data_IF_294158691316
#
_entry.id   IF_294158691316
#
_cell.length_a   1.000
_cell.length_b   1.000
_cell.length_c   1.000
_cell.angle_alpha   90.00
_cell.angle_beta   90.00
_cell.angle_gamma   90.00
#
_symmetry.space_group_name_H-M   'P 1'
#
loop_
_entity.id
_entity.type
_entity.pdbx_description
1 polymer ?
#
# COMPACT_ATOMS: atom_id res chain seq x y z
N UNK A 1 18.90 -1.99 5.78
CA UNK A 1 19.31 -1.14 7.17
C UNK A 1 18.74 -2.19 8.56
N UNK A 2 20.26 -1.85 9.27
CA UNK A 2 20.29 -2.59 10.34
C UNK A 2 19.24 -2.52 11.62
N UNK A 3 18.42 -3.28 11.95
CA UNK A 3 16.77 -3.33 12.95
C UNK A 3 17.80 -2.40 14.28
N UNK A 4 18.97 -1.85 14.74
CA UNK A 4 19.01 -1.21 15.66
C UNK A 4 19.24 0.10 14.97
N UNK A 5 18.82 0.38 13.73
CA UNK A 5 18.42 2.12 13.71
C UNK A 5 17.11 2.32 13.51
N UNK A 6 17.18 3.53 14.03
CA UNK A 6 15.72 3.71 14.73
C UNK A 6 15.43 5.44 13.70
N UNK A 7 14.50 4.84 12.82
CA UNK A 7 14.42 5.91 11.78
C UNK A 7 14.13 6.70 12.33
N UNK A 8 13.16 6.96 13.52
CA UNK A 8 12.72 8.76 13.97
C UNK A 8 13.53 9.55 14.39
N UNK A 9 14.94 8.70 14.10
CA UNK A 9 16.46 9.61 14.90
C UNK A 9 17.34 9.97 13.77
N UNK A 10 16.82 9.48 12.59
CA UNK A 10 17.91 9.25 11.10
C UNK A 10 17.21 10.27 10.46
N UNK A 11 16.06 10.30 10.10
CA UNK A 11 14.94 11.56 9.09
C UNK A 11 15.76 12.92 10.00
N UNK A 12 15.85 13.61 8.81
CA UNK A 12 15.66 14.85 8.82
C UNK A 12 14.27 15.81 8.31
N UNK A 13 13.40 15.31 7.58
CA UNK A 13 12.33 15.52 7.91
C UNK A 13 11.15 14.61 7.46
N UNK A 14 9.55 14.88 6.94
CA UNK A 14 8.73 14.25 6.54
C UNK A 14 7.74 14.73 5.79
N UNK A 15 7.29 13.72 5.11
CA UNK A 15 6.06 14.27 4.04
C UNK A 15 4.83 13.64 4.65
N UNK A 16 4.17 13.12 5.79
CA UNK A 16 3.84 13.32 6.50
C UNK A 16 2.98 14.54 7.24
N UNK A 17 1.50 14.63 7.26
CA UNK A 17 1.28 15.96 8.21
C UNK A 17 1.08 16.26 9.49
N UNK A 18 1.78 15.01 10.34
CA UNK A 18 2.42 14.70 11.35
C UNK A 18 3.76 14.85 11.59
N UNK A 19 4.57 15.48 12.22
CA UNK A 19 6.13 15.81 11.89
C UNK A 19 6.60 14.41 12.60
N UNK A 20 6.26 14.09 14.05
CA UNK A 20 6.74 12.84 14.61
C UNK A 20 6.81 11.54 13.83
N UNK A 21 5.98 11.65 12.79
CA UNK A 21 5.91 10.15 11.57
C UNK A 21 7.24 10.45 10.76
N UNK A 22 7.78 9.77 11.39
CA UNK A 22 9.47 9.60 10.43
C UNK A 22 8.94 8.38 9.69
N UNK A 23 7.95 7.43 9.53
CA UNK A 23 7.88 5.91 9.12
C UNK A 23 8.19 6.08 7.27
N UNK A 24 8.74 5.08 7.02
CA UNK A 24 8.70 4.92 5.81
C UNK A 24 8.10 3.62 5.46
N UNK A 25 7.42 3.97 3.94
CA UNK A 25 6.31 2.66 3.81
C UNK A 25 6.53 3.18 2.11
N UNK A 26 5.66 2.06 1.01
CA UNK A 26 6.21 1.69 -0.10
C UNK A 26 5.00 1.28 -0.42
N UNK A 27 4.49 1.05 -1.65
CA UNK A 27 3.57 0.37 -2.22
C UNK A 27 3.53 -0.24 -4.27
N UNK A 28 3.57 -0.89 -4.95
CA UNK A 28 3.85 -0.63 -6.20
C UNK A 28 3.24 0.70 -6.55
N UNK A 29 3.98 0.97 -7.89
CA UNK A 29 3.33 2.50 -8.81
C UNK A 29 2.14 2.11 -9.82
N UNK A 30 0.76 2.65 -10.01
CA UNK A 30 -0.15 2.30 -11.09
C UNK A 30 0.32 2.96 -12.65
N UNK A 31 0.36 2.02 -13.51
CA UNK A 31 0.46 2.24 -15.27
C UNK A 31 -1.02 2.11 -15.98
N UNK A 32 -1.23 3.02 -16.44
CA UNK A 32 -2.17 2.54 -17.47
C UNK A 32 -1.66 2.06 -18.76
N UNK A 33 -2.10 0.86 -19.50
CA UNK A 33 -1.33 0.37 -20.38
C UNK A 33 -2.43 0.61 -21.78
N UNK A 34 -2.17 2.01 -22.56
CA UNK A 34 -2.97 2.32 -23.55
C UNK A 34 -3.19 1.13 -25.06
N UNK A 35 -4.03 1.32 -25.48
CA UNK A 35 -4.34 0.33 -26.94
C UNK A 35 -3.09 0.04 -27.98
N UNK A 36 -2.02 1.00 -28.00
CA UNK A 36 -1.24 0.54 -29.21
C UNK A 36 0.48 0.19 -28.06
N UNK A 37 0.01 -0.33 -26.65
CA UNK A 37 0.89 -0.88 -26.18
C UNK A 37 1.92 0.22 -24.88
N UNK A 38 1.86 1.30 -25.00
CA UNK A 38 2.39 2.14 -24.04
C UNK A 38 2.09 2.31 -22.86
N UNK A 39 3.24 2.62 -21.99
CA UNK A 39 2.31 2.67 -20.61
C UNK A 39 2.20 4.14 -20.10
N UNK A 40 1.95 4.49 -19.51
CA UNK A 40 1.75 6.21 -18.56
C UNK A 40 1.43 5.85 -17.30
N UNK A 41 2.34 6.65 -16.05
CA UNK A 41 1.96 6.34 -14.68
C UNK A 41 0.73 7.26 -14.54
N UNK A 42 0.20 6.08 -13.86
CA UNK A 42 -1.43 6.93 -13.17
C UNK A 42 -0.93 7.79 -12.15
N UNK A 43 -0.94 9.50 -12.00
CA UNK A 43 -0.83 10.06 -10.90
C UNK A 43 -1.64 9.61 -9.86
N UNK A 44 -0.58 10.17 -8.61
CA UNK A 44 -1.43 10.16 -7.12
C UNK A 44 -2.36 11.28 -6.84
N UNK A 45 -3.35 11.53 -6.25
CA UNK A 45 -4.47 12.52 -5.69
C UNK A 45 -4.10 12.30 -3.93
N UNK A 46 -4.25 13.45 -3.88
CA UNK A 46 -4.46 13.72 -1.87
C UNK A 46 -6.13 12.74 -1.62
N UNK A 47 -5.97 12.27 -0.49
CA UNK A 47 -6.97 11.58 0.02
C UNK A 47 -7.81 12.76 0.38
N UNK A 48 -9.15 12.33 1.18
CA UNK A 48 -10.18 13.12 1.71
C UNK A 48 -9.61 13.49 3.35
N UNK A 49 -8.97 15.36 3.57
CA UNK A 49 -9.11 15.82 5.05
C UNK A 49 -7.46 15.54 4.77
N UNK A 50 -6.44 14.80 3.71
CA UNK A 50 -5.39 15.22 4.09
C UNK A 50 -4.37 16.83 3.42
N UNK A 51 -5.38 17.53 3.49
CA UNK A 51 -4.67 18.64 2.54
C UNK A 51 -4.42 18.48 0.85
N UNK A 52 -3.22 18.86 0.91
CA UNK A 52 -2.92 19.50 -0.44
C UNK A 52 -1.28 18.36 -0.90
N UNK A 53 -1.13 17.38 -0.38
CA UNK A 53 -0.03 16.46 -0.48
C UNK A 53 0.39 16.62 -2.03
N UNK A 54 1.29 16.39 -2.32
CA UNK A 54 1.75 16.31 -4.37
C UNK A 54 2.19 14.92 -4.34
N UNK A 55 1.69 13.68 -3.71
CA UNK A 55 1.75 12.40 -4.04
C UNK A 55 1.76 11.67 -2.35
N UNK A 56 2.14 10.24 -2.13
CA UNK A 56 2.22 9.86 -1.07
C UNK A 56 1.04 8.95 -1.02
N UNK A 57 0.56 8.00 0.13
CA UNK A 57 -0.58 7.67 0.55
C UNK A 57 -0.96 7.74 1.92
N UNK A 58 -2.16 7.53 1.98
CA UNK A 58 -2.90 8.12 3.59
C UNK A 58 -2.56 6.55 4.51
N UNK A 59 -1.71 6.57 5.54
CA UNK A 59 -1.36 5.72 6.32
C UNK A 59 -2.07 5.93 7.60
N UNK A 60 -3.27 4.51 7.72
CA UNK A 60 -3.89 4.56 9.03
C UNK A 60 -3.21 3.82 10.13
N UNK A 61 -2.97 3.56 11.45
CA UNK A 61 -2.65 3.37 12.67
C UNK A 61 -3.96 2.66 13.20
N UNK A 62 -4.09 1.74 13.36
CA UNK A 62 -5.02 1.31 14.50
C UNK A 62 -4.66 -0.23 15.40
N UNK A 63 -3.94 0.65 16.25
CA UNK A 63 -3.77 0.27 17.70
C UNK A 63 -2.37 -0.81 18.30
N UNK A 64 -1.19 0.24 18.90
CA UNK A 64 0.10 0.03 19.67
C UNK A 64 1.32 0.12 18.58
N UNK A 65 2.59 0.12 19.31
CA UNK A 65 3.73 1.01 19.11
C UNK A 65 5.10 0.04 19.61
N UNK A 66 5.79 -0.17 18.80
CA UNK A 66 7.13 -0.91 19.02
C UNK A 66 8.03 -0.16 18.03
N UNK A 67 9.52 0.26 18.61
CA UNK A 67 10.07 0.79 18.03
C UNK A 67 11.10 0.07 16.95
N UNK A 68 11.42 0.45 15.89
CA UNK A 68 12.60 -0.67 14.38
C UNK A 68 11.12 -1.64 14.13
N UNK A 69 10.02 -1.86 14.25
CA UNK A 69 9.15 -2.91 13.87
C UNK A 69 9.35 -2.84 12.14
N UNK A 70 9.08 -3.40 11.52
CA UNK A 70 9.19 -3.59 9.97
C UNK A 70 8.14 -4.64 9.87
N UNK A 71 7.74 -4.51 8.34
CA UNK A 71 6.99 -5.78 8.04
C UNK A 71 6.32 -5.73 6.61
N UNK A 72 6.20 -6.61 5.69
CA UNK A 72 5.82 -6.44 4.64
C UNK A 72 4.45 -7.34 4.59
N UNK A 73 3.14 -6.74 3.70
CA UNK A 73 1.66 -7.57 3.42
C UNK A 73 1.66 -7.66 1.27
N UNK A 74 1.34 -9.05 1.58
CA UNK A 74 0.86 -9.08 -0.50
C UNK A 74 2.09 -10.34 -0.79
N UNK A 75 1.84 -10.35 -2.18
CA UNK A 75 3.07 -11.67 -3.15
C UNK A 75 3.20 -10.80 -3.88
N UNK A 76 4.17 -10.31 -4.75
CA UNK A 76 4.19 -9.84 -5.85
C UNK A 76 4.05 -10.63 -6.91
N UNK A 77 4.11 -11.87 -7.10
CA UNK A 77 4.18 -12.69 -8.00
C UNK A 77 2.74 -13.26 -8.26
N UNK A 78 1.56 -12.84 -7.22
CA UNK A 78 -0.27 -13.16 -7.71
C UNK A 78 -0.74 -12.67 -8.41
N UNK A 79 -1.23 -13.41 -9.78
CA UNK A 79 -2.56 -13.21 -10.29
C UNK A 79 -3.68 -13.66 -10.49
N UNK A 80 -3.73 -14.57 -9.73
CA UNK A 80 -4.88 -14.94 -9.54
C UNK A 80 -5.91 -15.20 -7.92
N UNK A 81 -7.06 -15.46 -7.75
CA UNK A 81 -7.28 -15.58 -6.23
C UNK A 81 -6.66 -16.96 -6.22
N UNK A 82 -6.36 -17.67 -4.86
CA UNK A 82 -6.03 -18.91 -4.69
C UNK A 82 -6.90 -19.69 -3.95
N UNK A 83 -7.29 -20.53 -4.31
CA UNK A 83 -8.64 -20.99 -3.31
C UNK A 83 -8.35 -21.88 -2.19
N UNK A 84 -7.07 -22.22 -2.19
CA UNK A 84 -6.69 -23.47 -1.04
C UNK A 84 -5.78 -22.31 0.16
N UNK A 85 -5.75 -21.29 0.19
CA UNK A 85 -5.45 -20.47 1.28
C UNK A 85 -6.42 -20.08 1.99
N UNK A 86 -6.41 -20.04 3.45
CA UNK A 86 -8.20 -19.96 4.55
C UNK A 86 -8.19 -18.44 4.22
N UNK A 87 -7.66 -17.56 3.38
CA UNK A 87 -8.28 -16.46 3.18
C UNK A 87 -8.30 -15.81 1.20
N UNK A 88 -9.16 -14.81 1.10
CA UNK A 88 -8.93 -14.21 -0.39
C UNK A 88 -7.39 -13.61 0.26
N UNK A 89 -6.47 -12.86 -0.40
CA UNK A 89 -5.63 -12.36 -0.61
C UNK A 89 -5.96 -11.00 0.67
N UNK A 90 -6.19 -11.55 1.80
CA UNK A 90 -6.31 -9.89 2.53
C UNK A 90 -5.75 -8.97 2.77
N UNK A 91 -5.38 -8.79 1.39
CA UNK A 91 -4.19 -7.65 1.57
C UNK A 91 -4.44 -6.75 0.63
N UNK A 92 -5.96 -6.38 -0.41
CA UNK A 92 -6.06 -5.51 -0.79
C UNK A 92 -7.45 -5.75 -1.67
N UNK A 93 -7.89 -4.37 -1.72
CA UNK A 93 -9.52 -4.05 -1.94
C UNK A 93 -8.97 -2.98 -3.26
N UNK A 94 -10.30 -2.64 -3.99
CA UNK A 94 -10.02 -1.63 -4.48
C UNK A 94 -11.91 -1.04 -4.31
N UNK A 95 -11.82 0.56 -4.20
CA UNK A 95 -12.24 1.31 -4.17
C UNK A 95 -12.67 2.69 -5.68
N UNK A 96 -13.80 2.06 -6.19
CA UNK A 96 -13.97 3.02 -7.07
C UNK A 96 -14.84 4.55 -6.52
N UNK A 97 -14.12 5.91 -6.63
CA UNK A 97 -15.08 7.00 -6.25
C UNK A 97 -15.14 7.84 -6.86
N UNK A 98 -16.02 9.02 -7.16
CA UNK A 98 -15.98 10.27 -7.64
C UNK A 98 -14.80 11.33 -7.59
N UNK A 99 -14.47 12.36 -8.44
CA UNK A 99 -13.46 12.44 -8.46
C UNK A 99 -13.27 14.21 -7.47
N UNK A 100 -14.32 14.16 -6.96
CA UNK A 100 -14.69 14.47 -5.10
C UNK A 100 -14.02 14.08 -3.98
N UNK A 101 -13.93 12.70 -4.62
CA UNK A 101 -13.75 11.62 -3.31
C UNK A 101 -15.53 11.31 -3.15
N UNK A 102 -16.56 10.98 -3.49
CA UNK A 102 -17.77 11.45 -2.89
C UNK A 102 -17.47 9.36 -2.81
N UNK A 103 -17.93 8.77 -1.89
CA UNK A 103 -18.12 7.44 -1.87
C UNK A 103 -19.23 6.81 -2.09
N UNK A 104 -19.86 6.22 -3.44
CA UNK A 104 -21.14 5.82 -3.09
C UNK A 104 -21.38 4.24 -2.51
N UNK A 105 -20.29 3.38 -1.83
CA UNK A 105 -20.24 2.80 -0.81
C UNK A 105 -20.66 2.88 0.61
N UNK A 106 -22.02 3.73 0.84
CA UNK A 106 -21.98 4.21 2.10
C UNK A 106 -22.09 3.63 3.33
N UNK A 107 -21.05 3.40 4.64
CA UNK A 107 -21.44 3.25 5.79
C UNK A 107 -20.61 1.69 5.97
N UNK A 108 -20.09 1.22 4.37
CA UNK A 108 -18.79 0.27 4.97
C UNK A 108 -17.65 0.82 4.94
N UNK A 109 -16.14 -0.10 5.80
CA UNK A 109 -15.03 0.28 6.08
C UNK A 109 -14.10 -0.17 4.60
N UNK A 110 -13.48 0.46 4.61
CA UNK A 110 -12.64 -0.15 3.23
C UNK A 110 -12.60 -1.52 3.10
N UNK A 111 -12.56 -2.28 1.85
CA UNK A 111 -12.89 -3.89 1.68
C UNK A 111 -14.01 -4.71 1.87
N UNK A 112 -14.84 -3.60 2.84
CA UNK A 112 -16.40 -3.75 3.28
C UNK A 112 -17.21 -3.74 1.56
N UNK A 113 -18.70 -4.63 1.66
CA UNK A 113 -19.05 -4.31 0.69
C UNK A 113 -18.93 -5.21 -0.26
N UNK A 114 -18.86 -4.85 -1.75
CA UNK A 114 -18.59 -5.81 -2.84
C UNK A 114 -17.03 -5.41 -3.46
N UNK A 115 -16.75 -4.61 -2.15
CA UNK A 115 -15.11 -4.03 -3.12
C UNK A 115 -14.20 -5.05 -3.60
N UNK A 116 -14.28 -4.94 -4.91
CA UNK A 116 -13.11 -6.19 -5.79
C UNK A 116 -11.81 -5.92 -5.08
N UNK A 117 -11.20 -7.32 -5.25
CA UNK A 117 -10.35 -7.58 -4.47
C UNK A 117 -9.16 -7.64 -6.07
N UNK A 118 -9.88 -7.89 -7.28
CA UNK A 118 -8.68 -7.88 -8.60
C UNK A 118 -8.93 -6.04 -8.87
N UNK A 119 -8.29 -5.61 -9.73
CA UNK A 119 -8.62 -4.75 -10.42
C UNK A 119 -10.49 -3.75 -10.77
N UNK A 120 -10.61 -2.86 -11.06
CA UNK A 120 -12.14 -3.14 -11.58
C UNK A 120 -12.10 -2.84 -12.84
N UNK A 121 -13.14 -4.09 -13.20
CA UNK A 121 -13.02 -4.26 -14.53
C UNK A 121 -14.18 -3.08 -15.41
N UNK A 122 -14.03 -2.14 -14.89
CA UNK A 122 -15.06 -0.90 -15.30
C UNK A 122 -14.27 1.00 -14.93
N UNK A 123 -13.88 1.80 -15.50
CA UNK A 123 -13.59 2.77 -15.20
C UNK A 123 -14.52 3.25 -14.45
N UNK A 124 -13.23 3.54 -13.35
CA UNK A 124 -13.90 4.35 -12.32
C UNK A 124 -14.56 5.98 -12.90
N UNK A 125 -15.59 6.85 -11.84
CA UNK A 125 -15.86 8.10 -12.67
C UNK A 125 -14.43 9.23 -12.46
N UNK A 126 -14.10 9.15 -11.05
CA UNK A 126 -13.07 9.44 -10.42
C UNK A 126 -11.42 8.93 -10.58
N UNK A 127 -11.93 8.26 -9.38
CA UNK A 127 -10.61 7.74 -8.64
C UNK A 127 -10.31 6.26 -8.33
N UNK A 128 -9.39 5.58 -8.50
CA UNK A 128 -9.42 4.48 -8.13
C UNK A 128 -8.62 4.49 -6.67
N UNK A 129 -9.30 4.31 -5.49
CA UNK A 129 -8.65 4.30 -4.32
C UNK A 129 -8.11 2.68 -3.85
N UNK A 130 -7.26 2.38 -4.28
CA UNK A 130 -6.59 1.15 -3.59
C UNK A 130 -6.09 0.73 -2.12
N UNK A 131 -6.60 -0.10 -1.28
CA UNK A 131 -6.49 -0.71 -0.17
C UNK A 131 -6.00 -1.25 0.35
N UNK A 132 -4.60 -0.87 0.78
CA UNK A 132 -3.67 -2.30 1.42
C UNK A 132 -3.36 -2.35 2.54
N UNK A 133 -3.96 -3.52 3.02
CA UNK A 133 -4.17 -4.22 4.62
C UNK A 133 -2.65 -5.14 5.02
N UNK A 134 -2.29 -4.45 5.95
CA UNK A 134 -1.10 -5.31 6.98
C UNK A 134 -1.86 -5.78 7.99
N UNK A 135 -1.20 -7.44 8.04
CA UNK A 135 -1.30 -8.75 9.46
C UNK A 135 -1.31 -7.34 10.81
N UNK A 136 -1.80 -8.05 11.52
CA UNK A 136 -2.37 -7.37 13.20
C UNK A 136 -1.57 -8.10 14.13
N UNK A 137 -1.31 -9.77 14.10
CA UNK A 137 -1.36 -10.62 15.04
C UNK A 137 0.07 -10.57 14.85
N UNK A 138 0.77 -9.64 16.11
CA UNK A 138 2.35 -10.28 15.91
C UNK A 138 2.91 -11.53 17.53
N UNK A 139 3.72 -12.24 17.00
CA UNK A 139 4.51 -13.21 17.73
C UNK A 139 4.68 -12.70 19.43
N UNK A 140 4.70 -11.46 19.51
CA UNK A 140 5.31 -10.60 20.55
C UNK A 140 6.67 -10.73 21.29
N UNK A 141 7.82 -10.93 20.20
CA UNK A 141 8.87 -11.49 20.17
C UNK A 141 9.85 -10.44 19.32
N UNK A 142 9.25 -10.54 17.70
CA UNK A 142 10.46 -10.01 17.10
C UNK A 142 9.85 -9.10 16.32
N UNK A 143 10.58 -7.84 16.66
CA UNK A 143 10.12 -6.61 15.92
C UNK A 143 10.34 -6.34 13.84
N UNK A 144 10.90 -7.89 13.88
CA UNK A 144 11.41 -7.99 12.50
C UNK A 144 11.77 -9.34 12.40
N UNK A 145 11.60 -10.25 11.42
CA UNK A 145 11.73 -11.36 11.25
C UNK A 145 12.60 -11.42 9.89
N UNK A 146 14.20 -12.90 9.75
CA UNK A 146 14.36 -12.51 8.39
C UNK A 146 13.95 -12.31 7.01
N UNK A 147 12.68 -12.85 7.30
CA UNK A 147 12.20 -12.34 6.11
C UNK A 147 10.52 -11.65 6.24
N UNK A 148 10.78 -10.62 6.61
CA UNK A 148 10.19 -9.16 7.22
C UNK A 148 8.59 -9.52 7.19
N UNK A 149 8.05 -10.82 7.37
CA UNK A 149 6.82 -11.21 7.26
C UNK A 149 6.31 -12.44 8.10
N UNK A 150 7.38 -13.72 8.89
CA UNK A 150 7.06 -14.07 9.26
C UNK A 150 6.68 -14.08 11.21
N UNK A 151 6.98 -13.09 11.56
CA UNK A 151 6.67 -12.82 13.18
C UNK A 151 5.43 -11.94 12.91
N UNK A 152 4.49 -11.34 12.23
CA UNK A 152 3.11 -10.92 12.02
C UNK A 152 1.82 -11.82 10.85
N UNK A 153 0.89 -12.14 11.71
CA UNK A 153 0.08 -12.40 10.81
C UNK A 153 -1.18 -11.83 10.57
N UNK A 154 -2.09 -12.28 9.89
CA UNK A 154 -3.62 -11.39 9.89
C UNK A 154 -3.82 -12.38 10.89
N UNK A 155 -5.28 -11.30 11.46
CA UNK A 155 -6.12 -12.21 12.27
C UNK A 155 -7.10 -13.09 11.67
N UNK A 156 -7.54 -14.45 12.54
CA UNK A 156 -8.41 -15.49 12.34
C UNK A 156 -9.99 -15.10 11.84
N UNK A 157 -10.96 -15.80 11.93
CA UNK A 157 -11.87 -15.64 11.91
C UNK A 157 -12.62 -15.78 10.29
N UNK A 158 -14.44 -15.53 10.33
CA UNK A 158 -15.03 -15.55 8.88
C UNK A 158 -14.63 -14.20 8.36
N UNK A 159 -14.65 -14.12 7.23
CA UNK A 159 -14.90 -12.66 6.38
C UNK A 159 -16.56 -12.78 6.76
N UNK A 160 -16.71 -10.73 7.09
CA UNK A 160 -17.91 -10.81 6.83
C UNK A 160 -18.57 -9.60 5.96
N UNK A 161 -19.42 -9.62 5.16
CA UNK A 161 -19.66 -8.72 3.75
C UNK A 161 -19.72 -7.31 4.43
N UNK A 162 -19.91 -7.05 5.85
CA UNK A 162 -19.94 -5.37 5.87
C UNK A 162 -18.95 -5.26 6.27
N UNK A 163 -17.87 -5.52 7.20
CA UNK A 163 -16.89 -5.15 7.84
C UNK A 163 -15.53 -5.68 6.65
N UNK A 164 -15.59 -5.85 5.27
CA UNK A 164 -14.85 -6.39 4.27
C UNK A 164 -13.49 -7.62 4.95
N UNK A 165 -12.53 -7.64 4.49
CA UNK A 165 -11.16 -8.10 4.56
C UNK A 165 -10.71 -8.17 5.85
N UNK A 166 -10.45 -7.58 6.55
CA UNK A 166 -9.63 -7.45 7.99
C UNK A 166 -10.18 -6.66 8.89
N UNK A 167 -10.91 -5.77 8.71
CA UNK A 167 -11.67 -4.88 9.74
C UNK A 167 -12.98 -5.99 10.72
N UNK A 168 -12.85 -5.88 11.94
CA UNK A 168 -13.41 -6.45 12.77
C UNK A 168 -13.67 -7.69 13.11
N UNK A 169 -11.85 -8.37 13.11
CA UNK A 169 -11.46 -9.82 12.80
C UNK A 169 -11.66 -10.43 14.78
N UNK A 170 -12.19 -12.14 14.72
CA UNK A 170 -12.49 -12.56 16.10
C UNK A 170 -11.15 -12.73 17.21
N UNK A 171 -10.33 -13.63 16.59
CA UNK A 171 -8.64 -13.32 17.06
C UNK A 171 -7.42 -13.34 16.68
N UNK A 172 -6.36 -13.23 17.88
CA UNK A 172 -5.10 -13.65 16.96
C UNK A 172 -4.89 -15.34 17.41
N UNK A 173 -4.16 -16.16 16.28
CA UNK A 173 -3.86 -17.31 16.64
C UNK A 173 -2.54 -17.78 17.56
N UNK A 174 -2.65 -18.28 18.38
CA UNK A 174 -1.77 -18.58 19.52
C UNK A 174 -0.15 -18.46 19.19
N UNK A 175 -0.27 -18.68 17.94
CA UNK A 175 1.33 -18.64 17.67
C UNK A 175 1.81 -17.28 17.63
N UNK A 176 0.72 -16.39 17.34
CA UNK A 176 0.89 -15.03 17.13
C UNK A 176 0.06 -13.98 18.09
N UNK A 177 -0.16 -13.91 19.91
CA UNK A 177 -1.16 -13.93 20.64
C UNK A 177 -1.07 -12.46 20.55
N UNK A 178 -0.30 -11.34 19.82
CA UNK A 178 -0.52 -9.94 20.31
C UNK A 178 -0.98 -9.37 19.57
N UNK A 179 -1.89 -9.35 19.85
CA UNK A 179 -2.92 -7.69 18.85
C UNK A 179 -2.23 -6.49 18.76
N UNK A 180 -1.73 -5.82 17.25
CA UNK A 180 -1.10 -4.78 17.25
C UNK A 180 -2.17 -4.10 16.31
N UNK A 181 -1.66 -2.63 15.90
CA UNK A 181 -2.04 -1.76 14.82
C UNK A 181 -2.44 -2.64 13.39
N UNK A 182 -3.41 -2.46 12.99
CA UNK A 182 -3.37 -2.62 11.44
C UNK A 182 -3.11 -1.62 11.09
N UNK A 183 -2.11 -1.71 10.19
CA UNK A 183 -1.47 -0.72 9.15
C UNK A 183 -2.94 -1.00 8.35
N UNK A 184 -3.28 0.06 7.42
CA UNK A 184 -3.88 0.58 6.38
C UNK A 184 -3.48 1.54 5.51
N UNK A 185 -2.35 1.30 4.15
CA UNK A 185 -2.21 2.13 2.96
C UNK A 185 -3.58 2.45 2.40
N UNK A 186 -4.24 3.77 2.20
CA UNK A 186 -5.25 4.28 1.25
C UNK A 186 -3.99 5.00 0.22
N UNK A 187 -3.78 4.31 -1.52
CA UNK A 187 -3.63 5.32 -2.58
C UNK A 187 -4.58 5.80 -3.35
N UNK A 188 -4.76 6.72 -3.50
CA UNK A 188 -5.91 7.32 -4.84
C UNK A 188 -4.84 7.49 -5.71
N UNK A 189 -5.50 6.68 -6.87
CA UNK A 189 -5.27 6.89 -7.97
C UNK A 189 -5.87 7.97 -8.95
N UNK A 190 -5.37 8.90 -9.40
CA UNK A 190 -6.09 9.84 -10.45
C UNK A 190 -6.69 9.00 -11.74
N UNK A 191 -7.65 8.37 -11.98
CA UNK A 191 -8.06 7.53 -13.18
C UNK A 191 -8.60 8.23 -14.15
N UNK A 192 -9.06 9.64 -13.56
CA UNK A 192 -10.29 10.37 -14.44
C UNK A 192 -9.91 10.94 -15.64
N UNK A 193 -8.50 11.23 -16.10
CA UNK A 193 -8.01 11.21 -17.40
C UNK A 193 -8.27 10.15 -18.72
N UNK A 194 -8.21 8.73 -18.03
CA UNK A 194 -8.01 7.35 -19.05
C UNK A 194 -9.71 7.15 -18.87
N UNK A 195 -10.45 7.66 -18.72
CA UNK A 195 -12.17 7.00 -18.75
C UNK A 195 -12.68 6.77 -19.90
N UNK A 196 -12.24 8.00 -20.39
CA UNK A 196 -12.69 7.38 -22.19
C UNK A 196 -11.71 6.61 -23.03
N UNK A 197 -10.36 6.47 -22.64
CA UNK A 197 -9.67 5.55 -23.28
C UNK A 197 -9.86 4.15 -23.04
N UNK A 198 -10.69 3.71 -22.06
CA UNK A 198 -11.21 2.47 -21.80
C UNK A 198 -11.15 1.30 -23.43
N UNK A 199 -10.28 0.24 -23.06
CA UNK A 199 -10.61 -0.58 -24.27
C UNK A 199 -11.73 -0.96 -24.60
N UNK A 200 -11.98 -0.91 -25.62
CA UNK A 200 -13.33 -1.44 -27.13
C UNK A 200 -13.96 -2.51 -26.78
N UNK A 201 -12.82 -3.74 -26.46
CA UNK A 201 -13.09 -4.75 -25.93
C UNK A 201 -13.45 -5.31 -24.33
N UNK A 202 -13.64 -4.43 -23.69
CA UNK A 202 -14.00 -4.60 -21.91
C UNK A 202 -12.78 -4.62 -21.77
N UNK A 203 -11.47 -4.65 -21.75
CA UNK A 203 -10.46 -5.24 -21.28
C UNK A 203 -9.97 -3.94 -19.85
N UNK A 204 -9.72 -4.29 -18.57
CA UNK A 204 -9.33 -3.29 -17.69
C UNK A 204 -7.61 -3.01 -18.38
N UNK A 205 -7.01 -2.13 -18.28
CA UNK A 205 -6.11 -1.92 -19.13
C UNK A 205 -5.39 -0.95 -17.80
N UNK A 206 -5.27 -1.18 -16.33
CA UNK A 206 -4.01 -0.72 -15.56
C UNK A 206 -3.07 -2.23 -15.29
N UNK A 207 -2.27 -1.33 -15.20
CA UNK A 207 -1.05 -2.55 -14.14
C UNK A 207 -0.30 -2.25 -13.47
N UNK A 208 0.13 -2.68 -11.98
CA UNK A 208 0.84 -2.27 -11.32
C UNK A 208 2.55 -2.45 -11.90
N UNK A 209 3.54 -1.77 -11.63
CA UNK A 209 4.57 -1.55 -11.97
C UNK A 209 5.61 -2.67 -11.75
N UNK A 210 5.04 -3.74 -11.29
CA UNK A 210 5.93 -5.45 -11.04
C UNK A 210 5.38 -6.10 -12.20
N UNK A 211 4.38 -5.37 -13.02
CA UNK A 211 3.76 -6.27 -14.79
C UNK A 211 2.70 -6.98 -13.87
N UNK A 212 2.18 -6.53 -13.13
CA UNK A 212 0.67 -7.15 -12.73
C UNK A 212 -0.65 -6.71 -13.43
N UNK A 213 -1.16 -7.17 -14.34
CA UNK A 213 -2.56 -6.72 -14.66
C UNK A 213 -3.68 -6.61 -13.96
N UNK A 214 -3.60 -7.97 -12.59
CA UNK A 214 -4.77 -8.03 -12.16
C UNK A 214 -4.98 -7.76 -11.12
N UNK A 215 -3.79 -7.26 -10.51
CA UNK A 215 -4.46 -6.29 -9.39
C UNK A 215 -4.02 -7.15 -7.52
N UNK A 216 -4.20 -8.62 -8.17
CA UNK A 216 -3.51 -9.25 -6.66
C UNK A 216 -2.33 -9.19 -6.48
N UNK A 217 -1.52 -9.14 -6.70
CA UNK A 217 -0.21 -8.52 -6.86
C UNK A 217 0.14 -7.83 -6.41
N UNK A 218 -0.66 -6.87 -5.76
CA UNK A 218 -0.50 -6.04 -4.64
C UNK A 218 0.42 -6.18 -3.18
N UNK A 219 0.92 -5.37 -3.04
CA UNK A 219 1.71 -5.06 -1.44
C UNK A 219 2.41 -4.52 -0.99
N UNK A 220 3.01 -4.31 0.10
CA UNK A 220 3.59 -3.16 0.66
C UNK A 220 4.22 -3.10 1.79
N UNK A 221 5.14 -2.29 1.73
CA UNK A 221 6.48 -2.75 2.80
C UNK A 221 5.83 -1.49 3.98
N UNK A 222 6.45 -1.61 5.27
CA UNK A 222 6.25 -0.58 5.94
C UNK A 222 7.50 -1.02 7.05
N UNK A 223 8.06 0.50 7.84
CA UNK A 223 8.78 0.69 8.10
C UNK A 223 8.82 1.86 9.46
N UNK A 224 8.69 1.25 10.81
CA UNK A 224 7.95 2.33 11.81
C UNK A 224 9.08 2.90 11.93
N UNK A 225 8.55 4.64 12.30
CA UNK A 225 9.82 5.67 12.38
C UNK A 225 8.81 7.01 13.41
N UNK A 226 7.69 6.52 14.11
CA UNK A 226 7.38 7.53 15.11
C UNK A 226 7.78 7.98 16.26
N UNK A 227 8.53 8.80 16.34
CA UNK A 227 9.13 9.55 16.92
C UNK A 227 8.90 9.55 18.88
N UNK A 228 9.87 9.17 19.47
CA UNK A 228 9.50 8.89 21.25
C UNK A 228 8.44 7.72 21.81
N UNK A 229 7.45 8.29 22.12
CA UNK A 229 5.96 7.69 22.67
C UNK A 229 4.71 8.20 21.66
N UNK A 230 5.34 9.38 20.98
CA UNK A 230 4.00 9.72 20.43
C UNK A 230 3.01 8.72 19.49
N UNK A 231 3.01 7.98 18.54
CA UNK A 231 2.01 6.89 18.78
C UNK A 231 1.45 6.56 19.41
N UNK A 232 1.87 5.93 20.58
CA UNK A 232 1.28 5.85 21.76
C UNK A 232 0.43 6.53 22.40
N UNK A 233 1.07 7.62 22.63
CA UNK A 233 -0.05 8.51 23.31
C UNK A 233 -1.59 9.17 22.53
N UNK A 234 -1.26 9.38 20.97
CA UNK A 234 -2.11 9.56 20.32
C UNK A 234 -3.11 8.66 20.58
N UNK A 235 -2.90 7.19 20.05
CA UNK A 235 -3.51 6.17 20.53
C UNK A 235 -4.51 5.88 21.52
N UNK A 236 -3.67 6.26 22.83
CA UNK A 236 -4.58 6.56 23.95
C UNK A 236 -5.88 7.45 24.17
N UNK A 237 -5.14 8.96 23.48
CA UNK A 237 -5.80 10.17 23.84
C UNK A 237 -6.50 10.69 22.63
N UNK A 238 -6.50 10.30 21.20
CA UNK A 238 -6.92 10.77 20.20
C UNK A 238 -7.83 10.11 19.26
N UNK A 239 -9.26 9.99 19.93
CA UNK A 239 -10.29 9.00 19.45
C UNK A 239 -11.34 9.55 18.57
N UNK A 240 -11.09 11.04 18.20
CA UNK A 240 -11.89 11.64 16.59
C UNK A 240 -11.69 10.59 15.35
N UNK A 241 -12.61 10.09 14.82
CA UNK A 241 -12.79 9.65 13.20
C UNK A 241 -12.91 9.96 12.68
N UNK A 242 -12.54 11.18 12.37
CA UNK A 242 -12.31 12.43 10.87
C UNK A 242 -11.38 12.05 10.16
N UNK A 243 -10.38 11.32 10.74
CA UNK A 243 -8.85 11.66 10.21
C UNK A 243 -8.37 12.52 10.24
N UNK A 244 -8.44 14.06 10.64
CA UNK A 244 -7.70 14.79 10.79
C UNK A 244 -6.99 15.15 11.83
N UNK A 245 -5.20 15.48 11.50
CA UNK A 245 -4.50 14.95 12.75
C UNK A 245 -4.53 16.42 13.30
N UNK A 246 -5.60 17.31 12.97
CA UNK A 246 -5.52 18.44 13.98
C UNK A 246 -6.46 18.34 15.17
N UNK A 247 -6.92 17.63 15.25
CA UNK A 247 -7.82 16.93 16.27
C UNK A 247 -6.97 16.47 17.67
N UNK A 248 -5.93 16.34 16.93
CA UNK A 248 -5.12 15.80 17.98
C UNK A 248 -3.84 16.10 18.86
N UNK A 249 -4.13 16.73 19.65
CA UNK A 249 -3.43 17.60 20.60
C UNK A 249 -1.69 17.16 21.08
N UNK A 250 -1.76 15.67 20.88
CA UNK A 250 -0.25 14.83 20.87
C UNK A 250 0.65 15.13 19.71
N UNK A 251 -0.11 15.99 18.10
CA UNK A 251 0.94 15.75 16.74
C UNK A 251 1.08 17.05 17.06
N UNK A 252 2.24 17.47 16.15
CA UNK A 252 2.59 18.85 16.05
C UNK A 252 2.44 18.41 13.99
N UNK A 253 1.24 19.56 13.53
CA UNK A 253 0.78 19.16 12.02
C UNK A 253 1.72 20.10 11.37
N UNK A 254 2.24 20.23 9.97
CA UNK A 254 2.92 20.70 9.12
C UNK A 254 2.08 21.18 8.34
N UNK A 255 2.51 22.11 7.59
CA UNK A 255 1.51 22.50 6.18
C UNK A 255 1.82 22.15 4.89
N UNK A 256 1.14 21.85 4.33
CA UNK A 256 1.22 21.56 2.65
C UNK A 256 3.00 21.50 1.93
N UNK A 257 3.16 22.69 2.44
CA UNK A 257 4.47 23.64 1.56
C UNK A 257 5.73 22.48 2.35
N UNK A 258 5.45 22.77 3.28
CA UNK A 258 6.69 21.77 4.66
C UNK A 258 6.83 20.15 3.66
N UNK A 259 5.25 20.00 4.19
CA UNK A 259 5.12 18.45 3.63
C UNK A 259 5.54 18.16 2.24
N UNK A 260 5.31 18.94 0.93
CA UNK A 260 6.09 18.67 -0.43
C UNK A 260 7.10 18.98 -0.22
N UNK A 261 7.90 19.66 0.52
CA UNK A 261 9.11 20.40 0.37
C UNK A 261 10.48 19.03 0.84
N UNK A 262 9.75 17.95 1.74
CA UNK A 262 10.39 16.71 1.99
C UNK A 262 10.21 15.61 0.54
N UNK A 263 11.36 15.45 0.10
CA UNK A 263 11.25 14.93 -1.07
C UNK A 263 13.35 14.04 -1.23
N UNK A 264 12.91 13.01 -1.72
CA UNK A 264 14.22 11.94 -1.55
C UNK A 264 14.26 12.36 -3.37
N UNK A 265 15.80 12.68 -3.97
CA UNK A 265 15.86 12.92 -4.74
C UNK A 265 15.78 10.62 -5.78
N UNK A 266 15.77 11.02 -6.77
CA UNK A 266 16.03 9.91 -7.43
C UNK A 266 17.35 9.10 -7.37
N UNK A 267 17.75 8.14 -6.87
CA UNK A 267 18.57 7.44 -7.06
C UNK A 267 19.31 6.33 -8.26
N UNK A 268 18.01 6.41 -9.09
CA UNK A 268 18.20 5.38 -10.36
C UNK A 268 18.01 6.46 -11.49
N UNK A 269 18.86 6.56 -12.53
CA UNK A 269 18.46 7.07 -13.38
C UNK A 269 17.55 6.43 -14.65
N UNK A 270 16.43 6.29 -14.64
CA UNK A 270 15.61 5.61 -15.07
C UNK A 270 14.37 6.42 -15.64
N UNK A 271 13.96 6.63 -17.04
CA UNK A 271 12.13 7.05 -17.69
C UNK A 271 11.41 6.42 -16.93
N UNK A 272 10.84 7.04 -15.84
CA UNK A 272 8.98 6.73 -15.36
C UNK A 272 7.78 7.62 -15.46
N UNK A 273 8.38 8.94 -16.51
CA UNK A 273 7.39 9.83 -17.02
C UNK A 273 7.18 9.69 -18.38
N UNK A 274 5.60 10.64 -19.01
CA UNK A 274 5.50 10.11 -20.11
C UNK A 274 5.21 9.13 -20.96
N UNK A 275 4.77 8.39 -21.91
CA UNK A 275 4.42 7.09 -22.79
C UNK A 275 5.88 6.46 -22.46
N UNK A 276 5.96 5.02 -22.06
CA UNK A 276 6.69 4.47 -22.21
C UNK A 276 6.39 3.03 -22.95
N UNK A 277 7.90 2.60 -23.38
CA UNK A 277 7.32 1.65 -24.25
C UNK A 277 7.14 0.32 -23.35
N UNK A 278 7.97 0.53 -22.46
CA UNK A 278 7.88 -0.75 -21.74
C UNK A 278 7.34 -0.16 -19.91
N UNK A 279 6.88 -0.85 -18.94
CA UNK A 279 7.40 -0.95 -17.45
C UNK A 279 8.79 -0.48 -17.11
N UNK A 280 9.36 0.11 -16.26
CA UNK A 280 10.46 0.41 -16.01
C UNK A 280 10.63 -0.62 -15.15
N UNK A 281 12.38 -1.38 -14.82
CA UNK A 281 13.27 -1.74 -13.89
C UNK A 281 13.04 -3.73 -14.31
N UNK A 282 12.62 -3.48 -15.87
CA UNK A 282 12.44 -4.91 -16.96
C UNK A 282 11.54 -5.75 -15.96
N UNK A 283 9.96 -5.06 -15.94
CA UNK A 283 8.53 -5.83 -14.79
C UNK A 283 8.03 -5.89 -16.69
N UNK A 284 8.28 -6.96 -17.45
CA UNK A 284 7.12 -7.59 -18.49
C UNK A 284 5.71 -7.90 -17.62
N UNK A 285 4.77 -7.03 -18.67
CA UNK A 285 3.36 -7.73 -18.22
C UNK A 285 3.44 -9.28 -17.92
N UNK A 286 2.93 -10.02 -17.08
CA UNK A 286 2.77 -11.27 -16.64
C UNK A 286 1.36 -11.31 -16.70
N UNK A 287 0.27 -12.13 -17.34
CA UNK A 287 -1.25 -11.84 -17.11
C UNK A 287 -1.49 -13.16 -16.28
N UNK A 288 -2.28 -13.18 -15.50
CA UNK A 288 -3.06 -14.53 -14.95
C UNK A 288 -3.51 -15.71 -15.85
N UNK A 289 -4.00 -16.40 -15.31
CA UNK A 289 -3.99 -16.77 -13.40
C UNK A 289 -2.83 -17.60 -12.94
N UNK A 290 -1.92 -18.00 -13.68
CA UNK A 290 -0.76 -19.01 -13.07
C UNK A 290 -0.02 -17.90 -12.22
N UNK A 291 0.46 -18.07 -11.25
CA UNK A 291 1.45 -16.91 -10.47
C UNK A 291 2.90 -16.51 -11.23
N UNK A 292 3.00 -14.90 -11.06
CA UNK A 292 4.49 -14.76 -12.35
C UNK A 292 5.43 -15.16 -11.80
N UNK A 293 6.22 -15.16 -12.95
CA UNK A 293 7.68 -15.73 -12.63
C UNK A 293 9.39 -14.69 -12.67
N UNK A 294 9.79 -14.87 -11.75
CA UNK A 294 11.12 -13.93 -11.95
C UNK A 294 11.74 -13.38 -12.89
N UNK A 295 11.70 -12.52 -13.33
CA UNK A 295 12.61 -12.07 -14.40
C UNK A 295 14.59 -12.82 -14.30
N UNK A 296 14.34 -13.73 -14.99
CA UNK A 296 16.34 -13.90 -15.31
C UNK A 296 17.38 -12.62 -15.27
N UNK A 297 17.96 -12.43 -14.37
CA UNK A 297 18.94 -11.51 -14.21
C UNK A 297 19.63 -11.05 -15.48
N UNK A 298 20.16 -12.11 -15.98
CA UNK A 298 21.04 -11.93 -17.16
C UNK A 298 20.17 -11.38 -18.02
N UNK A 299 19.04 -11.33 -18.47
CA UNK A 299 18.18 -10.90 -19.36
C UNK A 299 17.33 -9.64 -18.89
N UNK A 300 17.66 -9.05 -18.05
CA UNK A 300 17.94 -7.47 -17.47
C UNK A 300 18.39 -6.24 -17.35
N UNK A 301 18.21 -5.72 -18.27
CA UNK A 301 19.14 -4.35 -18.66
C UNK A 301 18.53 -3.18 -17.56
N UNK A 302 17.84 -3.19 -17.38
CA UNK A 302 17.57 -1.98 -16.02
C UNK A 302 18.63 -1.60 -15.22
N UNK A 303 18.59 -0.34 -15.12
CA UNK A 303 19.72 0.07 -13.64
C UNK A 303 19.16 0.10 -12.33
N UNK A 304 19.13 -0.33 -11.43
CA UNK A 304 18.99 -0.84 -9.80
C UNK A 304 19.70 -0.81 -9.19
N UNK A 305 19.74 0.28 -7.74
CA UNK A 305 20.64 0.14 -6.58
C UNK A 305 20.81 -1.29 -5.77
N UNK A 306 19.87 -2.71 -6.28
CA UNK A 306 19.97 -3.30 -5.30
C UNK A 306 20.35 -4.51 -6.32
N UNK A 307 20.88 -4.47 -7.98
CA UNK A 307 21.68 -5.69 -8.15
C UNK A 307 22.55 -6.54 -7.39
N UNK A 308 22.25 -7.70 -7.77
CA UNK A 308 22.70 -8.63 -6.58
C UNK A 308 21.98 -9.21 -5.77
N UNK A 309 21.17 -8.38 -5.29
CA UNK A 309 20.48 -8.90 -3.53
C UNK A 309 19.43 -9.70 -4.23
N UNK A 310 19.27 -10.76 -3.26
CA UNK A 310 17.89 -11.83 -3.69
C UNK A 310 16.92 -11.35 -2.58
N UNK A 311 15.89 -11.19 -3.49
CA UNK A 311 14.80 -10.62 -2.91
C UNK A 311 14.18 -11.67 -1.85
N UNK A 312 13.76 -11.08 -0.39
CA UNK A 312 13.43 -12.11 0.17
C UNK A 312 12.22 -12.77 0.36
N UNK A 313 11.90 -14.44 0.05
CA UNK A 313 10.62 -14.74 -0.09
C UNK A 313 9.65 -14.83 1.47
N UNK A 314 8.66 -14.73 0.36
CA UNK A 314 7.38 -14.52 1.41
C UNK A 314 6.64 -15.68 1.82
N UNK A 315 7.03 -16.43 3.00
CA UNK A 315 5.96 -18.10 2.40
C UNK A 315 4.72 -17.78 2.34
N UNK A 316 3.65 -18.58 1.25
CA UNK A 316 2.64 -18.21 1.02
C UNK A 316 1.52 -18.87 2.65
#
# INVERSE_FOLDING_TARGET
MPITNDISKIATCTSCQVRENKSNYWTAVLFFKHQNGSFIRVPQAPNLNTGKPNGGMTVYYVQTSSKGFRMITGNPMLRSMKPDSNAPPKVTSFRCLDSDLTDHNLGQPPGGGADPIAFPDRACQGVIRSQTYFPQCWDGVNVDSPDHASHIVFGTGPLDSFSGLNFYRAGCPSSHPIKTPMILFETIWNTQPFKEMWPEDGSQPFVYSMGDPTGYGHHGDYMFGWEGDTLQRAMDKCTEFNGDPNYCKEFHVQNDDEVNACTVPSVVEERIEGYLDALPGCNPVQDGPSDATGIPAESCTAISTTKGLVPTAIPL
#
